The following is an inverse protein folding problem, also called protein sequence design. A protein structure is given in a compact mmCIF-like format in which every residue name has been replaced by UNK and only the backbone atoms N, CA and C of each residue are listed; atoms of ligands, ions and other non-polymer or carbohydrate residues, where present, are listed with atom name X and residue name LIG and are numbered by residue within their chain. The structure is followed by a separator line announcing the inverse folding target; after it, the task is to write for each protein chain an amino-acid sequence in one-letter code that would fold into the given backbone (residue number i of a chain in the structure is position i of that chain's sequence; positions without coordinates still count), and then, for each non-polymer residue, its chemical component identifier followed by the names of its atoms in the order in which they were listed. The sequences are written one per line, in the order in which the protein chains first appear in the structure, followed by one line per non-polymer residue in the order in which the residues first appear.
data_IF_330931220403
#
_entry.id   IF_330931220403
#
_cell.length_a   1.000
_cell.length_b   1.000
_cell.length_c   1.000
_cell.angle_alpha   90.00
_cell.angle_beta   90.00
_cell.angle_gamma   90.00
#
_symmetry.space_group_name_H-M   'P 1'
#
loop_
_entity.id
_entity.type
_entity.pdbx_description
1 polymer ?
#
# COMPACT_ATOMS: atom_id res chain seq x y z
N UNK A 1 -14.16 -8.71 -26.35
CA UNK A 1 -13.36 -8.01 -26.20
C UNK A 1 -12.56 -8.43 -24.30
N UNK A 2 -11.92 -9.23 -24.55
CA UNK A 2 -11.13 -9.84 -22.75
C UNK A 2 -9.67 -9.51 -23.13
N UNK A 3 -9.70 -8.59 -22.72
CA UNK A 3 -8.33 -7.66 -22.44
C UNK A 3 -7.36 -8.19 -21.57
N UNK A 4 -6.74 -9.23 -21.57
CA UNK A 4 -5.64 -9.62 -21.06
C UNK A 4 -5.12 -9.58 -19.36
N UNK A 5 -6.16 -10.63 -18.83
CA UNK A 5 -5.54 -10.94 -17.53
C UNK A 5 -4.51 -12.11 -17.54
N UNK A 6 -3.68 -12.48 -18.31
CA UNK A 6 -2.88 -13.35 -18.62
C UNK A 6 -1.44 -13.31 -17.48
N UNK A 7 -1.43 -12.97 -16.58
CA UNK A 7 -0.73 -12.55 -15.14
C UNK A 7 -1.14 -13.17 -14.08
N UNK A 8 0.49 -13.25 -13.41
CA UNK A 8 0.22 -14.17 -12.01
C UNK A 8 -0.97 -13.15 -11.01
N UNK A 9 -1.85 -13.66 -10.26
CA UNK A 9 -2.57 -12.73 -9.43
C UNK A 9 -1.83 -11.73 -8.69
N UNK A 10 -1.28 -11.87 -8.21
CA UNK A 10 -0.11 -11.11 -7.33
C UNK A 10 0.60 -10.26 -8.21
N UNK A 11 0.95 -10.17 -9.44
CA UNK A 11 1.17 -9.20 -9.97
C UNK A 11 -0.07 -8.27 -11.01
N UNK A 12 -1.10 -8.37 -10.71
CA UNK A 12 -2.16 -7.73 -10.65
C UNK A 12 -2.63 -7.02 -9.71
N UNK A 13 -2.37 -7.71 -8.84
CA UNK A 13 -2.82 -6.75 -7.06
C UNK A 13 -2.00 -5.94 -7.09
N UNK A 14 -0.51 -6.40 -7.13
CA UNK A 14 0.52 -5.08 -7.41
C UNK A 14 0.56 -4.17 -8.33
N UNK A 15 -0.12 -4.16 -9.31
CA UNK A 15 0.01 -3.29 -10.32
C UNK A 15 -1.66 -2.66 -10.58
N UNK A 16 -2.52 -3.10 -9.71
CA UNK A 16 -3.61 -2.09 -9.49
C UNK A 16 -2.98 -1.28 -8.11
N UNK A 17 -2.10 -1.64 -6.95
CA UNK A 17 -1.73 -1.03 -5.83
C UNK A 17 -0.87 -0.08 -6.79
N UNK A 18 -0.16 -0.38 -7.48
CA UNK A 18 0.92 0.61 -8.72
C UNK A 18 0.27 2.09 -8.93
N UNK A 19 -0.93 1.29 -9.65
CA UNK A 19 -1.99 2.70 -10.06
C UNK A 19 -2.88 3.87 -9.40
N UNK A 20 -3.48 2.85 -7.86
CA UNK A 20 -4.07 3.64 -7.30
C UNK A 20 -3.28 4.11 -5.58
N UNK A 21 -1.92 3.66 -5.79
CA UNK A 21 -1.39 4.59 -4.12
C UNK A 21 -0.54 5.70 -4.49
N UNK A 22 -0.32 6.10 -5.47
CA UNK A 22 0.64 7.66 -5.75
C UNK A 22 -0.26 8.85 -5.27
N UNK A 23 -1.16 8.83 -5.19
CA UNK A 23 -1.71 10.15 -4.39
C UNK A 23 -1.47 10.03 -2.83
N UNK A 24 -1.15 9.05 -2.23
CA UNK A 24 -1.01 8.96 -1.02
C UNK A 24 0.25 8.53 -0.32
N UNK A 25 0.89 7.73 -1.28
CA UNK A 25 2.47 8.00 -1.00
C UNK A 25 3.27 8.76 -1.30
N UNK A 26 4.77 9.17 -0.94
CA UNK A 26 5.46 10.07 -1.91
C UNK A 26 5.98 9.03 -2.84
N UNK A 27 6.22 7.71 -2.64
CA UNK A 27 6.60 6.78 -3.57
C UNK A 27 6.48 5.34 -3.46
N UNK A 28 6.01 4.97 -4.86
CA UNK A 28 5.46 3.47 -4.76
C UNK A 28 6.24 2.75 -6.15
N UNK A 29 7.13 1.53 -5.81
CA UNK A 29 7.61 0.51 -7.28
C UNK A 29 7.61 -0.71 -6.54
N UNK A 30 7.44 -1.98 -8.07
CA UNK A 30 8.13 -2.71 -8.22
C UNK A 30 9.26 -2.62 -7.68
N UNK A 31 9.88 -3.87 -6.88
CA UNK A 31 11.51 -4.02 -6.57
C UNK A 31 11.61 -4.79 -7.38
N UNK A 32 12.63 -4.13 -7.70
CA UNK A 32 13.73 -4.43 -9.41
C UNK A 32 14.59 -5.47 -8.87
N UNK A 33 14.73 -5.54 -7.51
CA UNK A 33 16.46 -6.60 -7.06
C UNK A 33 15.82 -7.58 -6.46
N UNK A 34 14.83 -7.72 -5.79
CA UNK A 34 14.15 -9.14 -5.22
C UNK A 34 13.35 -9.82 -6.30
N UNK A 35 13.85 -11.21 -5.88
CA UNK A 35 13.04 -12.38 -6.72
C UNK A 35 11.49 -12.07 -6.76
N UNK A 36 11.08 -12.32 -7.93
CA UNK A 36 9.59 -12.17 -8.40
C UNK A 36 8.68 -13.31 -8.83
N UNK A 37 7.41 -14.36 -8.25
CA UNK A 37 7.28 -15.57 -8.48
C UNK A 37 5.48 -14.93 -7.92
N UNK A 38 4.90 -16.13 -9.48
CA UNK A 38 3.86 -16.46 -8.71
C UNK A 38 3.09 -15.88 -7.53
N UNK A 39 4.07 -16.96 -6.38
CA UNK A 39 3.66 -16.43 -5.35
C UNK A 39 3.84 -15.80 -4.15
N UNK A 40 4.82 -14.54 -4.67
CA UNK A 40 5.51 -13.61 -4.23
C UNK A 40 5.77 -12.58 -4.66
N UNK A 41 5.55 -11.54 -4.57
CA UNK A 41 5.76 -10.05 -5.01
C UNK A 41 6.60 -9.27 -4.16
N UNK A 42 7.52 -8.24 -4.35
CA UNK A 42 8.30 -7.19 -3.98
C UNK A 42 7.88 -6.25 -4.20
N UNK A 43 7.57 -5.20 -3.44
CA UNK A 43 7.18 -3.53 -3.61
C UNK A 43 8.02 -2.64 -2.24
N UNK A 44 8.76 -1.74 -3.31
CA UNK A 44 8.98 -0.60 -2.40
C UNK A 44 7.99 0.67 -1.70
N UNK A 45 7.89 1.03 -1.16
CA UNK A 45 7.01 2.60 -0.73
C UNK A 45 7.97 3.57 -0.13
N UNK A 46 7.68 4.81 -0.10
CA UNK A 46 8.32 5.90 0.66
C UNK A 46 6.84 6.76 1.13
N UNK A 47 6.77 6.67 2.31
CA UNK A 47 5.43 7.10 3.10
C UNK A 47 5.46 8.84 2.60
N UNK A 48 4.35 9.77 2.86
CA UNK A 48 4.53 11.03 2.64
C UNK A 48 5.47 11.53 4.10
N UNK A 49 5.88 10.73 4.84
CA UNK A 49 7.05 10.94 6.30
C UNK A 49 7.92 10.78 5.69
N UNK A 50 8.85 10.51 4.25
CA UNK A 50 9.91 9.94 4.20
C UNK A 50 10.25 8.57 4.25
N UNK A 51 9.18 8.07 5.24
CA UNK A 51 10.14 6.82 5.72
C UNK A 51 10.11 5.47 4.86
N UNK A 52 11.20 4.82 4.20
CA UNK A 52 10.81 4.30 2.99
C UNK A 52 10.79 2.29 4.17
N UNK A 53 10.00 1.89 3.36
CA UNK A 53 9.46 0.39 3.31
C UNK A 53 10.24 -0.67 2.10
N UNK A 54 10.24 -1.83 2.27
CA UNK A 54 10.07 -3.03 1.69
C UNK A 54 9.28 -4.00 1.60
N UNK A 55 7.82 -4.18 1.08
CA UNK A 55 6.96 -4.99 1.34
C UNK A 55 6.80 -6.50 0.89
N UNK A 56 6.18 -6.90 1.14
CA UNK A 56 5.93 -8.36 0.29
C UNK A 56 4.88 -8.89 0.25
N UNK A 57 3.91 -8.79 -0.93
CA UNK A 57 3.01 -9.69 -1.23
C UNK A 57 2.52 -10.60 -1.39
N UNK A 58 2.27 -11.49 -0.56
CA UNK A 58 1.43 -13.09 -0.71
C UNK A 58 0.33 -13.50 -0.12
N UNK A 59 -0.20 -14.87 -0.85
CA UNK A 59 -1.84 -14.84 -0.72
C UNK A 59 -1.86 -15.05 0.79
N UNK A 60 -1.11 -14.52 1.88
CA UNK A 60 -1.35 -14.84 3.02
C UNK A 60 -1.51 -12.90 3.45
N UNK A 61 -1.68 -12.36 2.51
CA UNK A 61 -1.78 -11.02 2.62
C UNK A 61 -0.16 -9.77 2.35
N UNK A 62 -0.16 -8.94 2.99
CA UNK A 62 0.91 -8.02 2.92
C UNK A 62 1.53 -7.56 4.17
N UNK A 63 3.00 -7.42 3.95
CA UNK A 63 4.42 -7.42 5.18
C UNK A 63 5.36 -6.48 5.03
N UNK A 64 5.65 -5.77 6.05
CA UNK A 64 7.15 -5.43 5.56
C UNK A 64 8.03 -6.20 6.03
N UNK A 65 8.95 -6.28 5.21
CA UNK A 65 10.08 -7.02 5.18
C UNK A 65 11.36 -6.61 5.28
N UNK A 66 11.40 -5.42 5.07
CA UNK A 66 12.65 -4.07 5.50
C UNK A 66 11.98 -2.74 5.68
N UNK A 67 12.99 -2.00 6.02
CA UNK A 67 12.62 -0.13 6.43
C UNK A 67 13.70 -0.05 5.18
N UNK A 68 13.73 -0.46 4.67
CA UNK A 68 14.47 0.05 3.40
C UNK A 68 14.40 -0.51 2.02
N UNK A 69 14.67 -0.37 1.22
CA UNK A 69 14.08 -0.62 -0.59
C UNK A 69 15.11 -1.62 -0.83
N UNK A 70 14.07 -2.55 -1.53
CA UNK A 70 14.94 -3.38 -2.30
C UNK A 70 15.59 -4.66 -1.32
N UNK A 71 15.32 -4.65 0.11
CA UNK A 71 15.91 -5.35 1.24
C UNK A 71 15.23 -6.45 1.90
N UNK A 72 15.81 -7.51 2.90
CA UNK A 72 14.92 -7.99 3.53
C UNK A 72 15.54 -8.27 4.72
N UNK A 73 14.98 -8.20 5.94
CA UNK A 73 15.82 -7.83 7.18
C UNK A 73 15.23 -9.11 8.26
N UNK A 74 15.44 -10.17 7.45
CA UNK A 74 14.38 -11.38 8.34
C UNK A 74 15.07 -11.45 9.86
N UNK A 75 16.10 -11.08 10.20
CA UNK A 75 16.83 -11.26 11.89
C UNK A 75 16.63 -10.04 12.36
N UNK A 76 16.19 -8.78 12.13
CA UNK A 76 15.93 -7.92 12.95
C UNK A 76 14.11 -8.05 13.54
N UNK A 77 14.12 -8.74 14.39
CA UNK A 77 12.46 -8.14 15.27
C UNK A 77 12.29 -7.41 15.53
N UNK A 78 11.44 -5.92 14.89
CA UNK A 78 11.13 -4.76 15.48
C UNK A 78 10.40 -4.64 16.72
N UNK A 79 10.85 -3.50 17.50
CA UNK A 79 9.75 -3.84 18.72
C UNK A 79 7.90 -3.76 18.54
N UNK A 80 7.37 -3.35 17.51
CA UNK A 80 6.31 -3.25 17.58
C UNK A 80 5.43 -4.82 17.03
N UNK A 81 6.07 -6.03 16.55
CA UNK A 81 5.95 -7.44 15.73
C UNK A 81 5.81 -6.52 14.25
N UNK A 82 5.57 -5.45 13.42
CA UNK A 82 5.42 -5.19 12.60
C UNK A 82 5.45 -6.05 11.24
N UNK A 83 6.76 -6.60 11.28
CA UNK A 83 7.58 -7.58 10.21
C UNK A 83 6.92 -9.28 10.37
N UNK A 84 6.28 -9.57 11.17
CA UNK A 84 5.53 -10.80 11.69
C UNK A 84 4.21 -10.53 11.54
N UNK A 85 3.58 -9.54 11.41
CA UNK A 85 2.25 -9.12 11.16
C UNK A 85 1.84 -9.11 9.36
N UNK A 86 1.16 -10.24 8.90
CA UNK A 86 0.09 -9.95 7.51
C UNK A 86 -0.81 -9.28 7.93
N UNK A 87 -0.99 -8.21 7.01
CA UNK A 87 -1.94 -7.45 6.63
C UNK A 87 -3.31 -7.57 5.55
N UNK A 88 -4.25 -7.69 5.76
CA UNK A 88 -5.22 -7.72 4.39
C UNK A 88 -5.26 -7.38 3.08
N UNK A 89 -4.94 -6.08 3.80
CA UNK A 89 -5.03 -4.54 2.07
C UNK A 89 -3.73 -4.11 2.58
N UNK A 90 -3.10 -3.64 1.33
CA UNK A 90 -2.17 -2.54 1.62
C UNK A 90 -2.68 -1.09 2.46
N UNK A 91 -4.18 -0.96 2.10
CA UNK A 91 -4.50 -0.11 2.90
C UNK A 91 -4.20 0.14 4.13
N UNK A 92 -4.51 -1.06 4.78
CA UNK A 92 -4.77 -1.54 6.27
C UNK A 92 -3.23 -1.38 6.82
N UNK A 93 -1.88 -1.73 6.28
CA UNK A 93 -0.81 -1.91 6.26
C UNK A 93 -0.33 -0.23 6.24
N UNK A 94 -0.55 0.66 5.45
CA UNK A 94 -0.49 2.24 5.46
C UNK A 94 -1.35 2.86 6.57
N UNK A 95 -2.22 2.44 6.92
CA UNK A 95 -3.08 3.07 8.07
C UNK A 95 -2.21 2.56 9.36
N UNK A 96 -1.43 1.62 9.48
CA UNK A 96 -0.51 1.33 10.50
C UNK A 96 0.73 2.33 10.44
N UNK A 97 1.64 1.95 9.36
CA UNK A 97 2.78 2.72 9.35
C UNK A 97 2.86 4.00 9.12
N UNK A 98 1.80 4.74 8.16
CA UNK A 98 1.70 6.20 8.26
C UNK A 98 0.94 6.54 8.69
N UNK A 99 1.02 7.77 9.54
CA UNK A 99 0.40 8.62 10.12
C UNK A 99 -0.37 9.74 9.51
N UNK A 100 0.71 10.07 8.40
CA UNK A 100 0.39 11.18 7.37
C UNK A 100 -0.50 10.39 6.82
N UNK A 101 -0.69 9.05 5.78
CA UNK A 101 -1.49 8.87 5.06
C UNK A 101 -3.12 8.68 5.71
N UNK A 102 -3.10 8.03 7.20
CA UNK A 102 -4.17 8.11 7.86
C UNK A 102 -5.02 9.52 8.16
N UNK A 103 -4.15 11.10 8.15
CA UNK A 103 -4.74 11.64 8.40
C UNK A 103 -5.14 12.42 6.68
N UNK A 104 -4.60 12.26 5.71
CA UNK A 104 -5.18 12.76 4.69
C UNK A 104 -6.60 11.31 3.93
N UNK A 105 -5.90 10.66 4.44
CA UNK A 105 -7.42 9.80 4.33
C UNK A 105 -8.37 10.05 4.75
N UNK A 106 -8.39 10.45 6.25
CA UNK A 106 -9.47 11.22 7.12
C UNK A 106 -9.83 12.40 6.15
N UNK A 107 -9.49 13.85 5.77
CA UNK A 107 -9.22 14.63 5.27
C UNK A 107 -10.18 14.54 4.02
N UNK A 108 -9.60 13.57 3.12
CA UNK A 108 -10.42 13.43 1.48
C UNK A 108 -11.87 12.71 2.29
N UNK A 109 -11.95 11.80 2.72
CA UNK A 109 -13.06 11.44 3.34
C UNK A 109 -14.11 12.15 3.79
N UNK A 110 -13.67 13.62 5.17
CA UNK A 110 -14.56 14.68 5.46
C UNK A 110 -14.41 15.84 4.17
N UNK A 111 -14.34 15.90 3.34
CA UNK A 111 -14.13 16.79 2.19
C UNK A 111 -14.97 16.10 1.30
N UNK A 112 -15.32 15.08 0.77
CA UNK A 112 -16.22 14.27 -0.11
C UNK A 112 -17.83 14.30 0.73
N UNK A 113 -17.76 13.96 2.03
CA UNK A 113 -18.83 13.71 2.91
C UNK A 113 -19.61 15.79 3.02
N UNK A 114 -18.83 16.32 2.96
CA UNK A 114 -19.34 17.99 2.74
C UNK A 114 -19.43 18.21 2.06
N UNK A 115 -18.83 17.85 0.32
CA UNK A 115 -19.21 18.06 -0.92
C UNK A 115 -21.12 17.74 -1.32
N UNK A 116 -21.05 16.46 -0.68
CA UNK A 116 -22.46 15.93 -0.36
C UNK A 116 -23.46 16.85 0.26
N UNK A 117 -23.25 17.08 1.21
CA UNK A 117 -24.36 17.69 2.17
C UNK A 117 -24.49 19.11 1.61
N UNK A 118 -23.72 20.01 0.59
CA UNK A 118 -23.67 21.32 0.04
C UNK A 118 -24.61 21.06 -0.64
N UNK A 119 -25.10 20.27 -1.63
CA UNK A 119 -25.95 19.72 -2.78
C UNK A 119 -27.36 19.82 -2.11
N UNK A 120 -27.78 18.97 -1.06
CA UNK A 120 -28.88 19.14 -0.68
C UNK A 120 -29.82 20.42 -0.29
N UNK A 121 -29.16 21.42 0.05
CA UNK A 121 -29.33 23.11 0.37
C UNK A 121 -29.74 24.04 -0.90
N UNK A 122 -29.68 23.27 -2.47
CA UNK A 122 -30.07 23.64 -3.19
C UNK A 122 -31.64 23.44 -4.28
N UNK A 123 -32.41 22.76 -3.78
CA UNK A 123 -33.19 22.67 -4.18
C UNK A 123 -34.37 22.92 -3.29
N UNK A 124 -34.84 24.63 -3.10
CA UNK A 124 -35.86 24.87 -2.91
C UNK A 124 -36.46 26.34 -3.90
#
# INVERSE_FOLDING_TARGET
MECMLNGPLLEQEAGAVLNELPFSVDHIALSDKLPRSDQRVYLNITTCEHESYCLELTTNGWRVVSTRHDHIDEQQLDNNGLRERYFETVYQLLDFISPIYRQRFASKLISELSSLNTVEDRSS
#
